data_IF_339154692531
#
_entry.id   IF_339154692531
#
_cell.length_a   1.000
_cell.length_b   1.000
_cell.length_c   1.000
_cell.angle_alpha   90.00
_cell.angle_beta   90.00
_cell.angle_gamma   90.00
#
_symmetry.space_group_name_H-M   'P 1'
#
loop_
_entity.id
_entity.type
_entity.pdbx_description
1 polymer ?
#
# COMPACT_ATOMS: atom_id res chain seq x y z
N UNK A 1 -8.77 6.75 19.90
CA UNK A 1 -9.21 7.79 20.51
C UNK A 1 -7.37 8.49 21.37
N UNK A 2 -6.48 7.73 21.87
CA UNK A 2 -5.44 7.83 21.82
C UNK A 2 -4.60 9.00 20.97
N UNK A 3 -4.57 8.22 19.71
CA UNK A 3 -3.65 9.24 18.52
C UNK A 3 -4.37 10.29 18.30
N UNK A 4 -5.75 10.49 18.38
CA UNK A 4 -6.13 11.74 18.12
C UNK A 4 -6.43 12.86 19.46
N UNK A 5 -6.14 12.58 20.79
CA UNK A 5 -5.70 13.21 21.81
C UNK A 5 -4.44 13.83 21.54
N UNK A 6 -3.46 12.63 21.26
CA UNK A 6 -1.68 12.68 20.83
C UNK A 6 -1.37 14.14 20.13
N UNK A 7 -2.20 13.35 18.59
CA UNK A 7 -1.67 14.96 17.84
C UNK A 7 -2.73 16.29 18.11
N UNK A 8 -3.99 16.04 18.74
CA UNK A 8 -4.24 17.38 19.18
C UNK A 8 -3.03 18.24 20.02
N UNK A 9 -3.06 17.44 21.14
CA UNK A 9 -2.15 18.08 22.65
C UNK A 9 -0.78 18.61 21.58
N UNK A 10 -0.37 18.05 21.22
CA UNK A 10 0.87 18.72 20.01
C UNK A 10 0.73 19.47 19.36
N UNK A 11 -0.09 19.50 18.70
CA UNK A 11 -0.48 20.50 16.90
C UNK A 11 -1.02 21.60 17.71
N UNK A 12 -1.87 21.17 18.46
CA UNK A 12 -2.72 22.35 18.50
C UNK A 12 -2.81 22.93 20.06
N UNK A 13 -2.04 22.41 21.04
CA UNK A 13 -1.86 22.89 22.35
C UNK A 13 -0.36 23.57 22.32
N UNK A 14 0.59 22.28 22.52
CA UNK A 14 2.35 22.52 22.28
C UNK A 14 2.71 23.65 20.70
N UNK A 15 1.66 23.06 20.04
CA UNK A 15 2.26 23.93 18.65
C UNK A 15 3.32 23.21 17.98
N UNK A 16 3.55 21.96 18.49
CA UNK A 16 4.79 21.30 17.42
C UNK A 16 3.96 20.19 16.64
N UNK A 17 4.23 20.23 14.80
CA UNK A 17 3.94 18.73 14.49
C UNK A 17 5.32 18.01 14.40
N UNK A 18 6.46 17.93 15.57
CA UNK A 18 7.17 16.51 15.54
C UNK A 18 6.35 15.49 16.47
N UNK A 19 5.36 15.05 15.66
CA UNK A 19 5.14 14.18 16.38
C UNK A 19 4.52 12.99 15.00
N UNK A 20 4.93 11.31 15.34
CA UNK A 20 5.08 11.02 14.43
C UNK A 20 4.45 9.36 14.73
N UNK A 21 4.25 8.42 13.62
CA UNK A 21 3.70 6.82 13.94
C UNK A 21 4.38 5.73 13.69
N UNK A 22 4.64 4.58 14.12
CA UNK A 22 5.44 3.80 13.97
C UNK A 22 4.37 3.11 12.05
N UNK A 23 3.17 3.45 11.67
CA UNK A 23 2.73 3.43 10.61
C UNK A 23 3.22 4.28 9.58
N UNK A 24 4.41 5.15 9.83
CA UNK A 24 5.44 5.88 8.87
C UNK A 24 6.60 4.42 8.28
N UNK A 25 6.80 3.89 9.01
CA UNK A 25 7.90 2.93 8.48
C UNK A 25 7.24 1.73 8.43
N UNK A 26 6.17 1.21 8.45
CA UNK A 26 4.85 0.05 7.79
C UNK A 26 4.76 0.40 6.59
N UNK A 27 3.96 1.18 5.69
CA UNK A 27 3.07 1.15 4.98
C UNK A 27 3.23 3.05 4.40
N UNK A 28 3.83 3.55 5.25
CA UNK A 28 3.61 4.79 4.13
C UNK A 28 3.82 5.11 2.61
N UNK A 29 4.47 3.90 1.76
CA UNK A 29 4.69 3.67 0.82
C UNK A 29 3.50 3.54 -0.20
N UNK A 30 2.19 2.56 0.75
CA UNK A 30 0.54 2.73 -0.18
C UNK A 30 0.43 3.88 -0.16
N UNK A 31 0.18 4.62 1.21
CA UNK A 31 -0.01 5.98 1.59
C UNK A 31 0.17 6.57 0.16
N UNK A 32 1.36 7.09 0.11
CA UNK A 32 1.91 8.03 -1.23
C UNK A 32 1.71 7.20 -2.82
N UNK A 33 1.48 6.04 -2.20
CA UNK A 33 1.47 5.38 -3.97
C UNK A 33 -0.52 5.78 -4.32
N UNK A 34 -1.55 5.64 -2.85
CA UNK A 34 -2.76 5.94 -3.68
C UNK A 34 -3.03 6.92 -3.83
N UNK A 35 -2.11 8.07 -3.14
CA UNK A 35 -2.10 9.66 -2.94
C UNK A 35 -1.33 10.04 -4.35
N UNK A 36 -0.44 9.40 -4.81
CA UNK A 36 -0.55 9.44 -6.44
C UNK A 36 -0.84 8.86 -7.32
N UNK A 37 -2.08 7.92 -7.46
CA UNK A 37 -2.81 7.50 -8.18
C UNK A 37 -4.06 7.81 -8.15
N UNK A 38 -4.34 8.10 -7.08
CA UNK A 38 -6.31 8.44 -6.64
C UNK A 38 -6.49 10.04 -6.29
N UNK A 39 -5.64 10.31 -5.85
CA UNK A 39 -5.40 11.99 -5.32
C UNK A 39 -5.56 12.08 -3.54
N UNK A 40 -5.82 10.89 -3.22
CA UNK A 40 -6.25 10.70 -2.26
C UNK A 40 -5.62 9.35 -0.87
N UNK A 41 -5.70 9.30 0.26
CA UNK A 41 -5.33 8.23 1.24
C UNK A 41 -6.47 6.95 1.06
N UNK A 42 -6.61 6.09 0.49
CA UNK A 42 -8.02 5.46 0.13
C UNK A 42 -7.62 4.02 -0.13
N UNK A 43 -7.92 3.44 0.61
CA UNK A 43 -7.96 1.76 -0.06
C UNK A 43 -8.99 1.35 -0.53
N UNK A 44 -9.08 1.05 -1.86
CA UNK A 44 -10.59 0.93 -2.75
C UNK A 44 -11.03 -0.43 -2.60
N UNK A 45 -10.37 -0.89 -1.50
CA UNK A 45 -11.07 -2.67 -1.13
C UNK A 45 -11.51 -2.61 0.62
N UNK A 46 -12.52 -3.87 0.30
CA UNK A 46 -12.85 -4.48 1.78
C UNK A 46 -12.10 -5.50 2.34
N UNK A 47 -12.68 -6.07 3.66
CA UNK A 47 -12.25 -7.33 3.80
C UNK A 47 -13.55 -8.36 2.92
N UNK A 48 -14.41 -7.95 2.12
CA UNK A 48 -15.16 -8.79 1.96
C UNK A 48 -14.96 -9.23 0.32
N UNK A 49 -14.03 -8.28 -0.44
CA UNK A 49 -13.71 -8.91 -1.45
C UNK A 49 -12.37 -10.00 -1.47
N UNK A 50 -11.97 -10.17 -0.29
CA UNK A 50 -11.04 -11.10 -0.23
C UNK A 50 -12.10 -12.75 -0.31
N UNK A 51 -12.94 -12.77 -0.15
CA UNK A 51 -13.97 -13.95 -0.21
C UNK A 51 -14.98 -14.09 -1.93
N UNK A 52 -14.96 -13.15 -2.04
CA UNK A 52 -15.58 -12.86 -3.63
C UNK A 52 -14.55 -13.19 -4.77
N UNK A 53 -13.37 -12.54 -4.49
CA UNK A 53 -12.68 -12.48 -5.95
C UNK A 53 -12.25 -13.82 -6.27
N UNK A 54 -12.30 -13.90 -7.98
CA UNK A 54 -12.07 -15.29 -8.79
C UNK A 54 -10.32 -15.21 -8.96
N UNK A 55 -9.78 -13.96 -8.74
CA UNK A 55 -8.19 -13.98 -8.64
C UNK A 55 -7.88 -13.31 -7.01
N UNK A 56 -6.83 -14.08 -6.37
CA UNK A 56 -6.48 -13.10 -4.99
C UNK A 56 -5.26 -13.39 -5.75
N UNK A 57 -3.91 -11.90 -5.41
CA UNK A 57 -2.68 -12.76 -5.42
C UNK A 57 -2.58 -11.64 -3.77
N UNK A 58 -1.66 -12.67 -3.49
CA UNK A 58 -0.63 -12.28 -2.19
C UNK A 58 1.04 -11.30 -2.00
N UNK A 59 0.74 -10.42 -2.07
CA UNK A 59 2.58 -10.20 -2.84
C UNK A 59 2.90 -9.72 -1.34
N UNK A 60 4.09 -10.28 -1.03
CA UNK A 60 4.88 -9.62 -0.19
C UNK A 60 4.38 -9.42 1.21
N UNK A 61 3.24 -10.65 2.00
CA UNK A 61 2.91 -10.54 2.95
C UNK A 61 2.51 -12.21 3.21
N UNK A 62 2.95 -12.63 4.52
CA UNK A 62 2.80 -13.41 5.36
C UNK A 62 1.48 -13.28 6.02
N UNK A 63 0.63 -13.69 5.15
CA UNK A 63 -0.52 -13.33 5.89
C UNK A 63 -1.35 -14.50 7.06
N UNK A 64 -1.00 -15.52 6.53
CA UNK A 64 -0.98 -16.79 7.74
C UNK A 64 -1.01 -16.12 9.31
N UNK A 65 -0.08 -15.63 9.21
CA UNK A 65 1.11 -15.20 10.46
C UNK A 65 0.90 -13.80 10.98
N UNK A 66 0.84 -12.48 9.99
CA UNK A 66 0.33 -11.13 10.17
C UNK A 66 -0.88 -11.33 10.51
N UNK A 67 -1.96 -11.46 9.48
CA UNK A 67 -2.68 -11.67 9.56
C UNK A 67 -4.04 -13.01 9.59
N UNK A 68 -3.69 -13.64 10.84
CA UNK A 68 -4.77 -15.13 10.65
C UNK A 68 -6.03 -15.57 10.61
N UNK A 69 -6.61 -14.36 11.22
CA UNK A 69 -8.12 -13.97 11.01
C UNK A 69 -8.45 -13.56 9.61
N UNK A 70 -7.90 -12.63 9.15
CA UNK A 70 -8.08 -12.78 7.16
C UNK A 70 -7.48 -13.99 6.73
N UNK A 71 -6.70 -14.70 7.00
CA UNK A 71 -6.28 -15.62 6.32
C UNK A 71 -7.48 -16.91 6.40
N UNK A 72 -7.89 -17.02 7.53
CA UNK A 72 -8.93 -18.02 8.01
C UNK A 72 -10.24 -17.74 7.06
N UNK A 73 -10.37 -16.23 7.05
CA UNK A 73 -11.61 -16.01 5.91
C UNK A 73 -11.07 -16.57 4.47
N UNK A 74 -9.84 -16.13 3.80
CA UNK A 74 -9.60 -16.31 2.70
C UNK A 74 -9.66 -17.71 2.13
N UNK A 75 -9.27 -18.93 3.67
CA UNK A 75 -9.30 -20.49 3.60
C UNK A 75 -10.53 -21.07 3.11
N UNK A 76 -12.33 -20.33 4.01
CA UNK A 76 -12.97 -20.51 4.07
C UNK A 76 -13.52 -20.35 2.79
N UNK A 77 -13.24 -19.19 2.17
CA UNK A 77 -13.93 -18.16 0.66
C UNK A 77 -13.11 -19.86 -0.26
N UNK A 78 -12.18 -19.52 -0.03
CA UNK A 78 -11.20 -21.07 -1.04
C UNK A 78 -11.99 -21.95 -1.25
N UNK A 79 -12.48 -22.83 -0.28
CA UNK A 79 -13.01 -23.88 0.07
C UNK A 79 -14.77 -24.20 -0.44
N UNK A 80 -15.33 -22.92 -0.07
CA UNK A 80 -16.34 -22.56 -0.91
C UNK A 80 -16.94 -22.40 -1.91
N UNK A 81 -15.58 -21.63 -3.19
CA UNK A 81 -15.29 -21.51 -4.19
C UNK A 81 -14.46 -22.28 -4.67
N UNK A 82 -13.69 -23.57 -5.06
CA UNK A 82 -12.70 -23.97 -5.46
C UNK A 82 -12.06 -23.49 -6.76
N UNK A 83 -13.01 -22.52 -7.77
CA UNK A 83 -12.52 -22.15 -8.80
C UNK A 83 -11.48 -21.12 -8.31
N UNK A 84 -11.68 -20.19 -7.40
CA UNK A 84 -10.90 -19.24 -6.53
C UNK A 84 -9.35 -19.79 -7.25
N UNK A 85 -8.75 -18.64 -7.82
CA UNK A 85 -7.23 -18.91 -7.98
C UNK A 85 -6.40 -17.86 -6.68
N UNK A 86 -5.61 -18.60 -6.17
CA UNK A 86 -4.51 -18.14 -5.37
C UNK A 86 -3.22 -18.10 -5.74
N UNK A 87 -2.63 -17.04 -5.61
CA UNK A 87 -1.18 -16.70 -6.26
C UNK A 87 -0.28 -15.96 -4.97
N UNK A 88 0.76 -16.95 -4.55
CA UNK A 88 1.61 -16.41 -3.52
C UNK A 88 2.86 -15.78 -4.10
N UNK A 89 3.19 -14.37 -3.92
CA UNK A 89 4.33 -13.91 -4.10
C UNK A 89 5.11 -13.46 -3.42
N UNK A 90 6.36 -14.00 -2.88
CA UNK A 90 7.03 -14.04 -1.84
C UNK A 90 8.31 -15.08 -2.23
N UNK A 91 9.45 -14.18 -1.81
CA UNK A 91 11.04 -15.16 -1.99
C UNK A 91 10.68 -16.19 -1.16
N UNK A 92 9.79 -16.28 -0.02
CA UNK A 92 10.21 -17.45 0.73
C UNK A 92 9.06 -18.50 0.56
N UNK A 93 8.75 -19.43 0.67
CA UNK A 93 7.47 -20.81 0.85
C UNK A 93 7.48 -20.70 2.28
N UNK A 94 6.18 -19.77 2.43
CA UNK A 94 5.73 -19.13 3.92
C UNK A 94 4.54 -20.29 3.94
N UNK A 95 3.95 -19.63 5.43
CA UNK A 95 2.12 -20.81 5.57
C UNK A 95 1.44 -20.08 5.00
N UNK A 96 1.45 -19.10 4.86
CA UNK A 96 0.36 -18.82 3.27
C UNK A 96 0.93 -19.50 2.17
N UNK A 97 1.65 -19.95 1.23
CA UNK A 97 1.37 -20.91 0.10
C UNK A 97 0.59 -21.77 0.59
N UNK A 98 0.20 -22.91 1.61
CA UNK A 98 -0.19 -23.81 2.02
C UNK A 98 -1.63 -23.86 1.32
N UNK A 99 -2.39 -22.30 0.88
CA UNK A 99 -3.61 -22.29 0.46
C UNK A 99 -3.43 -21.93 -1.38
N UNK A 100 -1.55 -21.93 -2.32
CA UNK A 100 -1.48 -20.69 -3.09
C UNK A 100 -1.56 -22.16 -4.15
N UNK A 101 -2.61 -21.81 -5.31
CA UNK A 101 -2.41 -22.82 -6.72
C UNK A 101 -1.40 -22.05 -7.43
N UNK A 102 -0.39 -21.06 -7.15
CA UNK A 102 0.94 -20.86 -7.66
C UNK A 102 1.62 -20.08 -6.66
N UNK A 103 2.75 -20.75 -6.79
CA UNK A 103 3.61 -19.65 -6.01
C UNK A 103 4.77 -19.10 -6.62
N UNK A 104 5.34 -17.87 -6.47
CA UNK A 104 6.37 -17.33 -7.51
C UNK A 104 7.13 -16.61 -5.96
N UNK A 105 8.47 -17.22 -6.21
CA UNK A 105 9.55 -17.30 -5.55
C UNK A 105 10.08 -15.65 -5.97
N UNK A 106 9.74 -15.04 -5.82
CA UNK A 106 9.89 -13.54 -6.09
C UNK A 106 11.91 -13.33 -5.94
N UNK A 107 12.75 -12.54 -7.11
CA UNK A 107 13.81 -11.98 -6.17
C UNK A 107 13.32 -10.69 -5.64
N UNK A 108 14.65 -10.36 -4.44
CA UNK A 108 13.41 -9.34 -3.13
C UNK A 108 14.29 -8.24 -4.21
N UNK A 109 13.05 -7.57 -4.59
CA UNK A 109 12.76 -5.61 -5.11
C UNK A 109 13.06 -5.52 -6.35
N UNK A 110 12.13 -7.38 -7.35
CA UNK A 110 12.39 -6.93 -8.45
C UNK A 110 10.60 -6.66 -8.72
N UNK A 111 9.88 -6.32 -7.35
CA UNK A 111 8.42 -6.39 -7.84
C UNK A 111 7.85 -5.29 -8.92
N UNK A 112 8.69 -3.98 -9.05
CA UNK A 112 8.04 -3.33 -9.99
C UNK A 112 8.47 -3.96 -11.55
N UNK A 113 9.65 -4.61 -11.41
CA UNK A 113 10.13 -5.53 -12.98
C UNK A 113 8.47 -6.27 -13.12
N UNK A 114 8.12 -6.61 -11.88
CA UNK A 114 7.13 -8.13 -12.11
C UNK A 114 5.90 -7.66 -12.91
N UNK A 115 5.30 -6.39 -12.28
CA UNK A 115 3.74 -5.66 -12.30
C UNK A 115 3.64 -4.83 -13.82
N UNK A 116 5.14 -3.98 -14.16
CA UNK A 116 5.22 -3.78 -14.93
C UNK A 116 5.56 -4.46 -16.26
N UNK A 117 6.00 -5.64 -15.97
CA UNK A 117 5.42 -6.92 -17.33
C UNK A 117 4.02 -7.03 -17.00
N UNK A 118 3.30 -7.00 -16.14
CA UNK A 118 1.93 -7.55 -16.15
C UNK A 118 1.39 -6.73 -17.20
N UNK A 119 1.63 -5.44 -16.81
CA UNK A 119 0.99 -4.23 -17.88
C UNK A 119 1.33 -4.47 -19.10
N UNK A 120 2.46 -4.28 -19.32
CA UNK A 120 3.00 -4.99 -20.83
C UNK A 120 2.31 -6.28 -21.61
N UNK A 121 1.85 -7.10 -20.57
CA UNK A 121 1.74 -8.19 -21.36
C UNK A 121 -0.05 -7.85 -21.40
N UNK A 122 -0.47 -7.48 -20.53
CA UNK A 122 -1.99 -7.07 -20.94
C UNK A 122 -1.92 -6.00 -21.85
N UNK A 123 -1.58 -5.19 -22.01
CA UNK A 123 -1.17 -4.62 -23.34
C UNK A 123 -1.05 -5.02 -24.48
N UNK A 124 -0.21 -5.91 -24.84
CA UNK A 124 0.03 -6.64 -25.90
C UNK A 124 -0.53 -7.61 -26.11
N UNK A 125 -1.95 -8.57 -25.82
CA UNK A 125 -2.65 -9.22 -25.29
C UNK A 125 -4.23 -8.41 -25.68
N UNK A 126 -4.32 -7.04 -25.70
CA UNK A 126 -5.24 -6.73 -26.05
C UNK A 126 -6.55 -6.67 -25.12
N UNK A 127 -5.88 -6.77 -24.02
CA UNK A 127 -6.79 -7.07 -22.52
C UNK A 127 -7.51 -5.69 -21.67
N UNK A 128 -6.63 -4.96 -22.45
CA UNK A 128 -6.96 -3.11 -22.00
C UNK A 128 -7.90 -2.82 -22.63
N UNK A 129 -9.27 -2.20 -22.49
CA UNK A 129 -10.29 -1.43 -23.20
C UNK A 129 -9.85 0.02 -23.24
N UNK A 130 -8.99 0.31 -23.60
CA UNK A 130 -8.50 1.87 -23.13
C UNK A 130 -9.94 2.87 -23.06
N UNK A 131 -11.06 2.72 -24.19
CA UNK A 131 -12.39 3.41 -24.26
C UNK A 131 -12.99 3.56 -23.02
N UNK A 132 -12.94 2.32 -22.43
CA UNK A 132 -13.55 2.19 -20.65
C UNK A 132 -13.01 3.01 -19.80
N UNK A 133 -11.50 2.40 -19.40
CA UNK A 133 -10.90 3.26 -18.13
C UNK A 133 -10.82 4.69 -18.87
N UNK A 134 -10.38 5.10 -19.78
CA UNK A 134 -9.84 6.77 -20.47
C UNK A 134 -11.32 7.78 -20.00
N UNK A 135 -12.54 6.79 -19.59
CA UNK A 135 -13.74 7.72 -18.70
C UNK A 135 -12.99 8.82 -17.44
N UNK A 136 -11.89 7.99 -16.65
CA UNK A 136 -11.95 7.98 -15.46
C UNK A 136 -10.55 7.61 -15.21
N UNK A 137 -9.57 7.66 -15.99
CA UNK A 137 -8.04 7.12 -15.91
C UNK A 137 -7.20 8.26 -16.95
N UNK A 138 -6.03 8.72 -16.62
CA UNK A 138 -5.16 9.45 -17.50
C UNK A 138 -3.93 8.82 -17.23
N UNK A 139 -2.90 9.03 -18.10
CA UNK A 139 -1.38 8.41 -18.19
C UNK A 139 -1.13 7.24 -18.47
N UNK A 140 -2.25 6.62 -19.47
CA UNK A 140 -2.09 5.22 -19.63
C UNK A 140 -0.85 4.85 -20.24
N UNK A 141 -0.91 5.94 -21.75
CA UNK A 141 0.77 5.45 -22.24
C UNK A 141 1.61 5.93 -21.98
N UNK A 142 1.75 6.85 -20.84
CA UNK A 142 3.34 7.09 -19.89
C UNK A 142 3.52 5.89 -18.98
N UNK A 143 2.60 5.63 -18.53
CA UNK A 143 2.64 3.83 -17.77
C UNK A 143 2.85 2.97 -18.43
N UNK A 144 2.33 2.10 -20.00
CA UNK A 144 3.29 1.68 -21.23
C UNK A 144 4.43 1.54 -21.66
N UNK A 145 4.73 3.19 -21.84
CA UNK A 145 5.98 3.37 -22.24
C UNK A 145 6.86 4.05 -20.93
N UNK A 146 6.49 3.27 -19.88
CA UNK A 146 7.68 3.31 -18.73
C UNK A 146 7.70 1.95 -18.16
N UNK A 147 6.37 0.95 -18.26
CA UNK A 147 6.92 -0.68 -18.41
C UNK A 147 7.52 -0.87 -19.75
N UNK A 148 7.63 -0.82 -20.54
CA UNK A 148 8.31 -0.69 -22.03
C UNK A 148 9.77 -0.68 -21.76
N UNK A 149 10.02 0.30 -20.75
CA UNK A 149 11.62 0.06 -20.18
C UNK A 149 12.73 -1.48 -19.99
N UNK A 150 11.95 -2.39 -19.43
CA UNK A 150 12.38 -3.87 -19.49
C UNK A 150 11.47 -4.57 -20.42
N UNK A 151 12.51 -5.27 -21.35
CA UNK A 151 11.79 -6.27 -22.34
C UNK A 151 11.19 -7.49 -21.34
N UNK A 152 10.19 -7.66 -22.13
CA UNK A 152 9.19 -8.52 -22.14
C UNK A 152 10.11 -9.95 -21.70
N UNK A 153 10.48 -10.51 -22.35
CA UNK A 153 11.76 -11.38 -22.23
C UNK A 153 12.98 -11.76 -20.97
N UNK A 154 12.59 -10.29 -20.73
CA UNK A 154 14.26 -10.59 -19.91
C UNK A 154 13.56 -10.17 -18.46
N UNK A 155 11.98 -10.30 -17.89
CA UNK A 155 11.75 -9.91 -17.00
C UNK A 155 11.21 -11.21 -15.68
N UNK A 156 11.14 -12.38 -16.84
CA UNK A 156 11.38 -13.73 -16.09
C UNK A 156 13.18 -13.77 -15.24
N UNK A 157 13.53 -13.44 -16.07
CA UNK A 157 15.04 -13.28 -15.57
C UNK A 157 15.61 -12.39 -14.04
N UNK A 158 14.58 -11.30 -14.49
CA UNK A 158 15.23 -10.64 -13.90
C UNK A 158 14.33 -10.78 -12.35
N UNK A 159 13.17 -11.03 -12.14
CA UNK A 159 12.43 -11.57 -10.96
C UNK A 159 12.99 -12.90 -10.30
N UNK A 160 13.66 -13.63 -11.41
CA UNK A 160 14.49 -14.80 -10.97
C UNK A 160 13.54 -16.05 -11.40
N UNK A 161 12.12 -16.08 -12.11
CA UNK A 161 11.09 -16.86 -12.11
C UNK A 161 11.58 -18.25 -12.73
N UNK A 162 10.60 -18.86 -12.95
CA UNK A 162 10.51 -19.37 -14.05
C UNK A 162 9.36 -19.24 -15.29
N UNK A 163 9.65 -18.72 -16.30
CA UNK A 163 9.16 -18.51 -17.21
C UNK A 163 7.32 -18.96 -17.79
N UNK A 164 7.20 -20.09 -17.42
CA UNK A 164 6.18 -20.63 -17.71
C UNK A 164 5.13 -20.01 -16.53
N UNK A 165 5.87 -19.79 -15.18
CA UNK A 165 4.49 -20.15 -13.83
C UNK A 165 4.34 -18.65 -14.42
N UNK A 166 5.42 -17.75 -14.47
CA UNK A 166 5.00 -15.94 -14.70
C UNK A 166 3.87 -15.94 -15.85
N UNK A 167 4.02 -16.49 -17.02
CA UNK A 167 3.18 -16.18 -17.81
C UNK A 167 1.81 -17.31 -17.19
N UNK A 168 1.42 -18.13 -16.42
CA UNK A 168 0.43 -18.57 -15.39
C UNK A 168 0.09 -17.39 -15.29
N UNK A 169 0.97 -16.84 -14.62
CA UNK A 169 0.44 -15.84 -13.36
C UNK A 169 -0.23 -14.62 -14.39
N UNK A 170 0.50 -14.03 -15.25
CA UNK A 170 -0.22 -13.14 -16.32
C UNK A 170 -1.30 -13.77 -16.97
N UNK A 171 -1.35 -15.00 -17.84
CA UNK A 171 -2.57 -15.25 -17.93
C UNK A 171 -3.90 -15.51 -17.60
N UNK A 172 -3.40 -15.76 -15.84
CA UNK A 172 -4.82 -15.50 -15.13
C UNK A 172 -5.44 -14.36 -14.35
N UNK A 173 -3.87 -13.63 -14.54
CA UNK A 173 -4.71 -12.08 -13.97
C UNK A 173 -5.66 -10.91 -15.31
N UNK A 174 -4.72 -11.24 -16.67
CA UNK A 174 -6.20 -10.47 -17.50
C UNK A 174 -7.23 -11.30 -17.74
N UNK A 175 -7.23 -12.33 -17.55
CA UNK A 175 -8.39 -13.21 -18.15
C UNK A 175 -9.47 -13.58 -16.78
N UNK A 176 -9.25 -12.78 -15.40
CA UNK A 176 -9.88 -13.10 -14.10
C UNK A 176 -10.92 -11.96 -14.38
N UNK A 177 -12.56 -12.95 -14.21
CA UNK A 177 -13.98 -12.10 -13.80
C UNK A 177 -13.40 -10.80 -12.92
N UNK A 178 -12.85 -11.07 -11.64
CA UNK A 178 -12.54 -10.09 -10.90
C UNK A 178 -11.26 -10.39 -10.13
N UNK A 179 -10.01 -9.69 -9.60
CA UNK A 179 -9.00 -9.71 -8.97
C UNK A 179 -8.94 -8.74 -7.79
N UNK A 180 -8.10 -9.04 -7.05
CA UNK A 180 -7.25 -8.75 -5.82
C UNK A 180 -6.37 -8.60 -5.45
N UNK A 181 -5.01 -7.55 -5.62
CA UNK A 181 -3.84 -7.86 -5.14
C UNK A 181 -3.82 -7.46 -3.56
N UNK A 182 -3.68 -7.93 -2.87
CA UNK A 182 -3.63 -7.87 -1.51
C UNK A 182 -1.80 -7.97 -1.35
N UNK A 183 -1.68 -6.63 -0.52
CA UNK A 183 -0.17 -6.65 -0.68
C UNK A 183 0.13 -5.87 1.10
N UNK A 184 1.47 -6.09 1.50
CA UNK A 184 1.93 -5.70 2.92
C UNK A 184 3.08 -5.17 3.28
N UNK A 185 4.39 -5.40 3.88
CA UNK A 185 5.12 -5.07 4.36
C UNK A 185 6.81 -5.29 3.23
N UNK A 186 6.66 -6.55 2.29
CA UNK A 186 7.27 -6.76 1.37
C UNK A 186 7.49 -5.78 0.31
N UNK A 187 6.03 -5.04 -0.16
CA UNK A 187 6.34 -4.06 -1.17
C UNK A 187 6.54 -3.00 -0.57
N UNK A 188 5.91 -2.43 1.09
CA UNK A 188 5.88 -1.26 1.78
C UNK A 188 7.11 -1.20 1.78
N UNK A 189 8.20 -1.88 2.43
CA UNK A 189 9.27 -1.50 3.26
C UNK A 189 10.28 -1.75 2.76
N UNK A 190 10.06 -0.58 1.75
CA UNK A 190 11.36 -0.88 0.34
C UNK A 190 11.48 0.32 0.19
N UNK A 191 12.88 0.88 -0.21
CA UNK A 191 13.28 2.06 -1.29
C UNK A 191 12.20 2.73 -1.97
N UNK A 192 11.73 1.56 -3.14
CA UNK A 192 11.26 1.71 -4.01
C UNK A 192 9.70 1.87 -3.80
N UNK A 193 9.41 1.21 -2.58
CA UNK A 193 8.20 1.09 -2.05
C UNK A 193 6.74 1.55 -2.79
N UNK A 194 7.09 3.18 -2.73
CA UNK A 194 5.76 3.93 -3.80
C UNK A 194 5.75 3.25 -5.15
N UNK A 195 6.85 2.76 -5.89
CA UNK A 195 6.88 2.48 -7.33
C UNK A 195 6.84 1.16 -7.36
N UNK A 196 6.94 0.29 -6.48
CA UNK A 196 5.92 -1.00 -6.18
C UNK A 196 4.80 -0.90 -6.29
N UNK A 197 3.68 -0.31 -5.06
CA UNK A 197 2.67 -0.14 -5.18
C UNK A 197 1.82 0.50 -6.27
N UNK A 198 2.50 1.62 -6.97
CA UNK A 198 2.09 1.87 -7.94
C UNK A 198 1.83 1.53 -9.23
N UNK A 199 2.84 0.22 -9.43
CA UNK A 199 3.23 -0.58 -10.52
C UNK A 199 1.93 -1.79 -10.05
N UNK A 200 1.29 -2.03 -8.96
CA UNK A 200 0.14 -2.72 -8.69
C UNK A 200 -0.72 -1.73 -9.12
N UNK A 201 -1.11 -0.83 -8.51
CA UNK A 201 -2.54 -0.19 -9.10
C UNK A 201 -2.81 0.32 -10.64
N UNK A 202 -1.42 0.45 -11.07
CA UNK A 202 -1.48 0.69 -12.60
C UNK A 202 -2.14 -1.16 -13.28
N UNK A 203 -1.50 -1.65 -12.87
CA UNK A 203 -2.67 -3.06 -13.66
C UNK A 203 -3.70 -3.24 -13.00
N UNK A 204 -4.75 -2.81 -12.07
CA UNK A 204 -5.93 -2.92 -11.65
C UNK A 204 -6.52 -1.70 -12.37
N UNK A 205 -5.84 -0.06 -12.38
CA UNK A 205 -6.39 0.71 -12.81
C UNK A 205 -6.38 0.42 -14.94
N UNK A 206 -5.47 0.00 -15.39
CA UNK A 206 -5.28 -0.53 -16.91
C UNK A 206 -6.41 -1.78 -17.07
N UNK A 207 -7.34 -2.51 -16.20
CA UNK A 207 -7.76 -3.86 -16.58
C UNK A 207 -9.30 -3.80 -15.68
N UNK A 208 -9.37 -2.66 -15.31
CA UNK A 208 -10.88 -2.10 -14.79
C UNK A 208 -11.24 -3.03 -13.70
N UNK A 209 -10.12 -3.27 -13.07
CA UNK A 209 -10.25 -3.59 -11.08
C UNK A 209 -10.54 -2.74 -10.17
N UNK A 210 -11.47 -1.51 -10.15
CA UNK A 210 -11.18 -0.80 -9.28
C UNK A 210 -13.05 -0.07 -8.71
N UNK A 211 -13.07 -0.21 -7.48
CA UNK A 211 -14.37 0.45 -7.61
C UNK A 211 -15.76 -0.64 -7.79
N UNK A 212 -15.65 -1.77 -7.87
CA UNK A 212 -16.47 -3.26 -7.67
C UNK A 212 -15.83 -4.12 -7.02
N UNK A 213 -16.93 -4.26 -6.39
CA UNK A 213 -16.80 -6.36 -5.27
C UNK A 213 -16.24 -7.10 -5.90
N UNK A 214 -14.97 -7.12 -5.13
CA UNK A 214 -14.06 -8.38 -5.52
C UNK A 214 -12.86 -7.76 -6.38
N UNK A 215 -12.66 -6.53 -6.76
CA UNK A 215 -11.30 -5.80 -7.44
C UNK A 215 -10.95 -4.45 -6.92
N UNK A 216 -9.16 -4.89 -6.56
CA UNK A 216 -8.77 -3.67 -6.45
C UNK A 216 -7.08 -4.00 -5.87
N UNK A 217 -6.47 -3.29 -5.84
CA UNK A 217 -5.13 -2.84 -4.86
C UNK A 217 -5.17 -2.68 -3.50
N UNK A 218 -5.15 -4.20 -2.55
CA UNK A 218 -5.53 -3.56 -1.43
C UNK A 218 -4.42 -3.75 -0.45
N UNK A 219 -3.83 -2.32 -0.02
CA UNK A 219 -2.66 -2.56 1.08
C UNK A 219 -3.32 -2.38 3.04
N UNK A 220 -2.45 -3.64 3.18
CA UNK A 220 -2.79 -3.92 4.57
C UNK A 220 -1.38 -3.79 4.94
N UNK A 221 -1.67 -3.85 6.73
CA UNK A 221 -0.51 -3.31 7.70
C UNK A 221 -1.07 -4.39 8.89
N UNK A 222 -0.05 -4.23 9.60
CA UNK A 222 0.24 -4.95 10.83
C UNK A 222 -0.77 -4.42 11.85
N UNK A 223 -0.67 -3.41 11.98
CA UNK A 223 -1.43 -2.14 13.09
C UNK A 223 -2.48 -2.57 13.14
N UNK A 224 -3.47 -2.42 14.11
CA UNK A 224 -4.78 -2.70 13.87
C UNK A 224 -5.71 -1.79 13.47
N UNK A 225 -5.39 -0.55 13.69
CA UNK A 225 -6.01 0.53 12.82
C UNK A 225 -5.20 2.09 12.57
N UNK A 226 -4.73 1.62 11.09
CA UNK A 226 -3.58 2.66 10.84
C UNK A 226 -4.09 3.45 10.07
N UNK A 227 -5.50 3.39 9.69
CA UNK A 227 -6.46 3.92 8.84
C UNK A 227 -6.72 5.29 9.44
N UNK A 228 -7.37 4.98 10.27
CA UNK A 228 -8.29 5.73 11.50
C UNK A 228 -6.81 6.53 12.27
N UNK A 229 -5.66 6.20 12.47
CA UNK A 229 -4.15 6.61 12.86
C UNK A 229 -4.19 8.31 11.95
N UNK A 230 -3.81 7.76 11.17
CA UNK A 230 -4.41 8.71 9.60
C UNK A 230 -5.36 9.70 10.15
N UNK A 231 -6.84 9.38 10.13
CA UNK A 231 -7.77 10.17 9.62
C UNK A 231 -7.81 11.28 11.02
N UNK A 232 -7.32 10.77 12.01
CA UNK A 232 -6.67 11.78 13.00
C UNK A 232 -5.82 12.52 13.35
N UNK A 233 -5.11 12.73 12.17
CA UNK A 233 -3.71 13.23 11.83
C UNK A 233 -2.40 12.65 12.60
N UNK A 234 -2.45 11.43 12.46
CA UNK A 234 -1.22 10.59 13.36
C UNK A 234 -0.02 10.97 12.34
N UNK A 235 -0.12 11.49 11.57
CA UNK A 235 1.88 11.77 11.17
C UNK A 235 1.97 13.23 10.92
N UNK A 236 3.37 13.47 11.09
CA UNK A 236 4.26 14.50 11.20
C UNK A 236 3.79 15.34 10.27
N UNK A 237 3.06 15.55 9.00
CA UNK A 237 2.59 16.30 8.07
C UNK A 237 1.07 16.10 7.56
N UNK A 238 0.24 15.84 8.45
CA UNK A 238 -1.15 16.26 8.46
C UNK A 238 -2.10 16.52 9.66
N UNK A 239 -3.05 16.60 9.24
CA UNK A 239 -4.11 17.17 10.45
C UNK A 239 -5.10 15.92 10.02
N UNK A 240 -6.14 16.32 11.39
CA UNK A 240 -7.26 15.19 11.40
C UNK A 240 -8.31 15.34 10.14
N UNK A 241 -9.16 14.86 9.73
CA UNK A 241 -9.80 14.39 9.01
C UNK A 241 -9.14 14.79 7.43
N UNK A 242 -7.92 14.14 7.15
CA UNK A 242 -7.11 14.07 6.11
C UNK A 242 -7.04 15.85 5.55
N UNK A 243 -6.98 16.99 6.45
CA UNK A 243 -6.44 17.98 6.54
C UNK A 243 -4.88 18.21 6.34
N UNK A 244 -4.35 19.16 4.88
CA UNK A 244 -3.24 19.37 5.04
C UNK A 244 -2.73 20.63 5.75
N UNK A 245 -1.68 20.48 6.92
CA UNK A 245 -0.66 21.19 7.49
C UNK A 245 -0.40 22.15 7.02
N UNK A 246 0.27 22.46 5.45
CA UNK A 246 0.17 23.15 4.69
C UNK A 246 -1.06 23.93 4.06
N UNK A 247 -1.72 23.52 3.93
CA UNK A 247 -2.96 24.60 3.70
C UNK A 247 -3.52 25.42 4.68
N UNK A 248 -3.39 26.70 4.45
CA UNK A 248 -4.05 27.66 5.51
C UNK A 248 -5.47 27.42 6.04
N UNK A 249 -6.31 27.19 4.90
CA UNK A 249 -7.58 26.96 5.39
C UNK A 249 -8.10 26.52 6.27
N UNK A 250 -6.59 24.71 5.97
CA UNK A 250 -7.44 23.47 6.76
C UNK A 250 -6.28 23.83 8.04
N UNK A 251 -5.67 24.25 7.88
CA UNK A 251 -5.28 24.68 9.22
C UNK A 251 -6.37 25.69 10.19
N UNK A 252 -6.76 26.69 9.45
CA UNK A 252 -7.95 27.57 10.23
C UNK A 252 -9.08 26.70 10.96
N UNK A 253 -9.56 25.61 9.88
CA UNK A 253 -10.66 24.59 10.15
C UNK A 253 -10.52 23.99 11.36
N UNK A 254 -9.33 23.92 11.31
CA UNK A 254 -9.31 22.48 12.47
C UNK A 254 -8.71 23.22 13.75
N UNK A 255 -8.02 24.49 13.56
CA UNK A 255 -8.04 25.32 14.94
C UNK A 255 -8.88 25.88 15.71
N UNK A 256 -10.24 26.32 14.73
CA UNK A 256 -11.14 26.72 15.42
C UNK A 256 -12.21 25.20 16.08
N UNK A 257 -11.97 24.24 15.26
CA UNK A 257 -12.58 23.04 15.81
C UNK A 257 -12.28 22.62 16.97
N UNK A 258 -10.49 22.50 16.95
CA UNK A 258 -10.29 21.89 18.27
C UNK A 258 -10.37 23.36 19.98
N UNK A 259 -10.42 24.31 18.93
CA UNK A 259 -10.90 25.58 19.54
C UNK A 259 -8.96 25.83 20.54
N UNK A 260 -7.83 25.50 19.79
CA UNK A 260 -6.45 25.27 19.85
C UNK A 260 -6.02 26.70 20.11
N UNK A 261 -4.77 26.93 20.90
CA UNK A 261 -4.36 28.04 21.13
C UNK A 261 -3.39 28.27 20.39
N UNK A 262 -2.69 27.12 19.54
CA UNK A 262 -1.61 26.99 19.03
C UNK A 262 -2.01 26.28 17.48
N UNK A 263 -1.25 26.44 16.78
CA UNK A 263 -1.38 25.46 15.18
C UNK A 263 0.28 25.63 14.17
N UNK A 264 1.23 24.33 14.06
CA UNK A 264 2.50 24.33 13.47
C UNK A 264 1.68 25.06 12.05
N UNK A 265 2.54 25.79 11.36
CA UNK A 265 2.52 25.75 9.45
C UNK A 265 2.55 25.18 8.80
N UNK A 266 3.75 24.14 9.27
CA UNK A 266 4.61 22.86 7.99
C UNK A 266 4.48 21.46 9.02
N UNK A 267 4.63 21.06 8.23
CA UNK A 267 4.72 19.71 8.53
C UNK A 267 6.13 19.75 9.53
N UNK A 268 5.98 18.44 10.67
CA UNK A 268 6.89 18.63 11.39
C UNK A 268 7.98 17.05 11.28
N UNK A 269 9.19 16.91 11.62
CA UNK A 269 9.86 15.94 11.46
C UNK A 269 9.51 14.39 11.05
N UNK A 270 9.55 13.77 10.38
CA UNK A 270 9.30 12.31 10.01
C UNK A 270 10.06 11.38 10.96
N UNK A 271 9.52 10.03 11.26
CA UNK A 271 10.24 9.37 12.21
C UNK A 271 11.70 9.14 11.88
N UNK A 272 12.33 9.10 10.81
CA UNK A 272 13.70 9.11 10.97
C UNK A 272 14.91 10.13 11.50
N UNK A 273 14.11 11.22 10.73
CA UNK A 273 14.36 12.81 10.94
C UNK A 273 14.31 13.00 12.30
N UNK A 274 13.15 12.80 12.88
CA UNK A 274 13.11 13.12 14.21
C UNK A 274 14.30 12.30 15.39
N UNK A 275 14.49 11.20 15.04
CA UNK A 275 15.30 10.96 16.01
C UNK A 275 16.89 11.38 15.58
N UNK A 276 17.16 11.57 14.36
CA UNK A 276 18.00 11.81 13.84
C UNK A 276 18.34 13.46 14.63
N UNK A 277 17.29 14.31 14.27
CA UNK A 277 17.90 15.19 14.94
C UNK A 277 17.87 15.56 16.76
N UNK A 278 17.16 14.03 17.03
CA UNK A 278 17.38 13.64 18.44
C UNK A 278 18.81 13.57 19.05
N UNK A 279 19.36 12.58 17.92
CA UNK A 279 21.13 12.21 17.97
C UNK A 279 21.93 13.79 18.08
N UNK A 280 21.59 14.64 17.19
CA UNK A 280 22.23 16.43 17.11
C UNK A 280 21.95 17.20 18.31
N UNK A 281 20.88 16.97 19.20
CA UNK A 281 20.85 17.37 20.48
C UNK A 281 19.63 18.50 20.08
N UNK A 282 19.05 18.63 18.48
CA UNK A 282 18.14 19.88 18.52
C UNK A 282 16.54 19.24 19.18
N UNK A 283 16.17 17.85 19.55
CA UNK A 283 14.93 17.10 20.07
C UNK A 283 15.49 17.47 21.91
N UNK A 284 14.71 18.11 22.89
CA UNK A 284 15.68 18.10 23.94
C UNK A 284 14.52 16.99 24.47
N UNK A 285 13.18 16.78 24.14
CA UNK A 285 12.60 15.60 24.91
C UNK A 285 11.70 14.67 24.21
N UNK A 286 11.86 13.38 24.04
CA UNK A 286 10.68 12.93 23.35
C UNK A 286 9.99 11.59 24.52
N UNK A 287 8.36 11.63 23.72
CA UNK A 287 7.65 10.77 24.56
C UNK A 287 7.38 9.86 23.44
N UNK A 288 7.57 8.24 23.73
CA UNK A 288 7.46 7.78 23.30
C UNK A 288 6.46 6.33 23.49
N UNK A 289 5.50 6.00 22.95
CA UNK A 289 3.78 5.40 23.22
C UNK A 289 3.63 4.24 22.77
N UNK A 290 3.65 3.27 23.03
CA UNK A 290 3.14 1.99 23.04
C UNK A 290 3.89 1.31 21.01
N UNK A 291 5.41 1.83 21.17
CA UNK A 291 6.00 1.52 20.33
C UNK A 291 7.50 1.16 20.48
N UNK A 292 8.20 0.51 19.97
CA UNK A 292 9.91 -0.07 20.30
C UNK A 292 10.69 0.66 19.40
N UNK A 293 11.17 1.58 18.94
CA UNK A 293 11.90 2.24 17.99
C UNK A 293 13.18 1.50 18.29
N UNK A 294 13.65 0.97 19.07
CA UNK A 294 15.29 0.35 18.53
C UNK A 294 14.62 -1.18 18.08
N UNK A 295 13.55 -1.47 17.66
CA UNK A 295 13.48 -2.47 17.33
C UNK A 295 12.50 -2.18 15.79
N UNK A 296 11.76 -0.96 15.75
CA UNK A 296 11.05 -0.33 14.42
C UNK A 296 11.88 0.65 13.55
N UNK A 297 12.75 1.25 14.37
CA UNK A 297 14.21 2.22 12.93
C UNK A 297 15.13 1.19 12.26
N UNK A 298 14.99 1.75 11.21
CA UNK A 298 15.98 0.99 10.05
C UNK A 298 17.05 1.23 10.10
N UNK A 299 17.92 1.96 11.08
CA UNK A 299 19.48 1.98 11.77
C UNK A 299 20.13 1.84 12.90
#
# INVERSE_FOLDING_TARGET
>A
EDYYVANKLMKGFIGSANIDTNSRLCMSSAVAGYKRAFGEDVVPCDYTDLECTSLLVLTGSNTAWAHPVLFQRIQRAKLRNPDMKVVVIDPRETETCTIADLHLPLKAGSDVALFNGLLQFAHNNGAIDEAAIGEFTQGLNDAITSANTIDAKDVASLCGLNEADLNTFYDWFINADTAVTFYSMGVNQSSAGVDKANAIINCHLALDFIGKPGCGPFSITGQPNAMGGREVGGLANMLAAHCDIENPEHRENVKAFWQSPAMPECGGLKAVDLFSAMDAGQIKFVWIMGTNPVVSMPY
#
